data_IF_406215894318
#
_entry.id   IF_406215894318
#
_cell.length_a   1.000
_cell.length_b   1.000
_cell.length_c   1.000
_cell.angle_alpha   90.00
_cell.angle_beta   90.00
_cell.angle_gamma   90.00
#
_symmetry.space_group_name_H-M   'P 1'
#
loop_
_entity.id
_entity.type
_entity.pdbx_description
1 polymer ?
#
# COMPACT_ATOMS: atom_id res chain seq x y z
N UNK A 1 -19.21 -16.02 19.34
CA UNK A 1 -18.16 -15.20 19.22
C UNK A 1 -17.54 -14.81 17.47
N UNK A 2 -17.99 -13.74 17.13
CA UNK A 2 -17.87 -12.90 15.93
C UNK A 2 -16.89 -11.57 16.04
N UNK A 3 -17.00 -10.97 17.84
CA UNK A 3 -16.84 -9.58 17.17
C UNK A 3 -14.96 -9.50 17.90
N UNK A 4 -14.34 -10.59 17.96
CA UNK A 4 -13.53 -10.48 18.02
C UNK A 4 -12.04 -10.47 17.28
N UNK A 5 -12.29 -11.06 16.01
CA UNK A 5 -11.35 -11.39 14.82
C UNK A 5 -11.75 -9.86 13.90
N UNK A 6 -12.86 -9.06 14.25
CA UNK A 6 -13.47 -7.84 13.51
C UNK A 6 -12.50 -6.88 13.79
N UNK A 7 -12.53 -7.12 15.87
CA UNK A 7 -11.55 -5.57 16.27
C UNK A 7 -10.02 -6.07 15.85
N UNK A 8 -9.47 -7.15 15.84
CA UNK A 8 -8.03 -7.16 15.54
C UNK A 8 -7.80 -6.55 14.16
N UNK A 9 -8.49 -6.52 13.36
CA UNK A 9 -8.22 -6.45 11.83
C UNK A 9 -8.18 -4.71 11.44
N UNK A 10 -9.24 -3.91 11.80
CA UNK A 10 -9.73 -2.66 12.11
C UNK A 10 -8.59 -2.08 12.73
N UNK A 11 -8.34 -2.39 13.89
CA UNK A 11 -7.23 -2.08 14.52
C UNK A 11 -5.80 -1.67 14.63
N UNK A 12 -5.38 -2.69 14.05
CA UNK A 12 -3.91 -3.55 13.20
C UNK A 12 -3.27 -2.85 11.82
N UNK A 13 -4.41 -3.42 10.71
CA UNK A 13 -4.43 -3.17 9.40
C UNK A 13 -4.68 -1.73 8.66
N UNK A 14 -5.78 -0.78 9.69
CA UNK A 14 -6.15 0.52 8.98
C UNK A 14 -4.38 1.26 9.34
N UNK A 15 -4.45 1.13 10.40
CA UNK A 15 -2.99 1.85 10.87
C UNK A 15 -1.59 1.59 9.87
N UNK A 16 -1.51 0.25 9.87
CA UNK A 16 -0.42 -0.16 8.70
C UNK A 16 -0.78 0.38 7.40
N UNK A 17 -1.71 0.53 7.00
CA UNK A 17 -2.06 1.11 5.56
C UNK A 17 -1.49 2.19 5.11
N UNK A 18 -2.60 3.34 6.48
CA UNK A 18 -1.80 4.69 6.78
C UNK A 18 -0.78 5.24 6.94
N UNK A 19 0.21 3.98 7.96
CA UNK A 19 1.65 4.36 7.48
C UNK A 19 2.59 4.04 6.56
N UNK A 20 1.99 3.00 5.62
CA UNK A 20 2.31 3.20 4.63
C UNK A 20 2.47 4.34 3.66
N UNK A 21 1.08 4.46 3.42
CA UNK A 21 0.83 5.98 2.61
C UNK A 21 1.91 7.14 3.39
N UNK A 22 2.22 7.21 4.26
CA UNK A 22 2.72 8.13 5.15
C UNK A 22 4.38 7.98 4.78
N UNK A 23 4.61 6.34 4.58
CA UNK A 23 6.41 6.40 4.03
C UNK A 23 6.09 6.63 3.24
N UNK A 24 5.71 6.61 2.20
CA UNK A 24 5.55 6.76 0.47
C UNK A 24 5.81 8.25 0.37
N UNK A 25 5.01 9.46 1.30
CA UNK A 25 5.06 10.38 1.06
C UNK A 25 6.02 11.33 1.59
N UNK A 26 6.57 10.58 2.64
CA UNK A 26 7.94 11.07 3.53
C UNK A 26 9.03 10.63 2.40
N UNK A 27 9.30 9.97 1.84
CA UNK A 27 10.51 9.63 0.54
C UNK A 27 9.58 10.37 -0.92
N UNK A 28 8.94 10.66 -1.26
CA UNK A 28 8.72 11.60 -1.83
C UNK A 28 8.98 13.06 -1.47
N UNK A 29 9.25 13.67 -0.58
CA UNK A 29 8.89 14.83 -0.06
C UNK A 29 10.31 15.06 0.71
N UNK A 30 11.43 14.02 0.34
CA UNK A 30 12.95 13.46 1.15
C UNK A 30 13.48 15.02 0.49
N UNK A 31 13.61 15.35 -0.82
CA UNK A 31 14.04 16.44 -1.10
C UNK A 31 13.34 17.47 -1.52
N UNK A 32 12.31 17.92 -0.96
CA UNK A 32 11.29 19.04 -0.73
C UNK A 32 10.78 19.17 -1.58
N UNK A 33 10.84 18.54 -2.84
CA UNK A 33 10.11 18.82 -4.05
C UNK A 33 9.34 17.48 -4.13
N UNK A 34 7.68 17.31 -4.53
CA UNK A 34 7.75 16.31 -4.88
C UNK A 34 7.59 16.64 -6.54
N UNK A 35 7.98 15.15 -7.12
CA UNK A 35 7.30 15.42 -8.86
C UNK A 35 6.20 14.93 -9.16
N UNK A 36 6.12 15.53 -10.46
CA UNK A 36 4.93 14.60 -10.97
C UNK A 36 4.92 13.32 -11.38
N UNK A 37 6.08 12.42 -11.15
CA UNK A 37 6.39 11.22 -11.56
C UNK A 37 5.88 11.01 -9.64
N UNK A 38 6.37 10.81 -8.96
CA UNK A 38 6.28 10.81 -7.64
C UNK A 38 4.23 10.91 -7.21
N UNK A 39 3.96 12.20 -7.50
CA UNK A 39 2.83 12.17 -7.56
C UNK A 39 1.83 11.49 -7.98
N UNK A 40 2.20 10.97 -9.21
CA UNK A 40 1.17 9.83 -9.95
C UNK A 40 1.79 8.47 -9.24
N UNK A 41 2.37 8.29 -8.56
CA UNK A 41 2.75 6.92 -7.75
C UNK A 41 1.77 7.24 -6.51
N UNK A 42 2.08 8.16 -5.65
CA UNK A 42 1.39 8.62 -4.77
C UNK A 42 0.05 8.67 -5.14
N UNK A 43 -0.56 8.73 -5.82
CA UNK A 43 -2.01 8.75 -6.04
C UNK A 43 -2.80 7.30 -6.53
N UNK A 44 -1.47 6.50 -7.35
CA UNK A 44 -2.13 5.25 -6.99
C UNK A 44 -1.89 4.34 -5.74
N UNK A 45 -1.02 4.64 -5.23
CA UNK A 45 -0.68 4.23 -3.40
C UNK A 45 -1.93 4.29 -3.02
N UNK A 46 -2.77 5.77 -2.82
CA UNK A 46 -3.81 5.53 -2.46
C UNK A 46 -5.07 5.01 -2.90
N UNK A 47 -5.09 4.82 -4.08
CA UNK A 47 -6.20 4.30 -5.06
C UNK A 47 -6.22 2.93 -4.51
N UNK A 48 -5.06 2.65 -4.44
CA UNK A 48 -4.75 0.89 -4.31
C UNK A 48 -5.12 0.85 -2.65
N UNK A 49 -4.67 1.97 -1.88
CA UNK A 49 -5.16 1.64 -0.06
C UNK A 49 -6.26 1.69 0.06
N UNK A 50 -7.46 2.10 -0.84
CA UNK A 50 -8.97 2.64 -0.82
C UNK A 50 -9.63 1.85 -1.43
N UNK A 51 -9.52 0.95 -2.47
CA UNK A 51 -9.64 0.13 -3.34
C UNK A 51 -9.66 -1.49 -2.41
N UNK A 52 -8.42 -1.95 -1.67
CA UNK A 52 -7.90 -2.72 -0.83
C UNK A 52 -8.85 -2.56 0.66
N UNK A 53 -8.82 -1.29 0.85
CA UNK A 53 -9.87 -1.12 2.30
C UNK A 53 -11.39 -1.64 1.81
N UNK A 54 -12.23 -1.39 0.61
CA UNK A 54 -13.14 -1.69 0.22
C UNK A 54 -13.53 -3.18 0.05
N UNK A 55 -12.49 -3.27 -0.45
CA UNK A 55 -12.24 -5.31 -0.50
C UNK A 55 -12.85 -5.89 0.62
N UNK A 56 -11.68 -5.37 1.58
CA UNK A 56 -11.47 -5.85 2.88
C UNK A 56 -12.98 -5.73 3.87
N UNK A 57 -14.06 -4.64 4.07
CA UNK A 57 -14.90 -4.38 4.03
C UNK A 57 -16.01 -5.17 3.57
N UNK A 58 -15.85 -5.36 2.03
CA UNK A 58 -16.95 -6.89 1.92
C UNK A 58 -16.73 -8.17 2.70
N UNK A 59 -15.44 -8.21 2.53
CA UNK A 59 -14.88 -9.86 2.77
C UNK A 59 -14.69 -9.98 4.13
N UNK A 60 -14.85 -8.78 5.18
CA UNK A 60 -15.09 -9.40 6.77
C UNK A 60 -16.64 -9.18 6.82
N UNK A 61 -17.65 -8.85 6.02
CA UNK A 61 -19.09 -8.54 6.12
C UNK A 61 -18.98 -10.20 5.56
N UNK A 62 -18.35 -11.09 4.99
CA UNK A 62 -18.38 -12.30 4.53
C UNK A 62 -18.00 -13.46 5.17
N UNK A 63 -17.26 -13.50 5.95
CA UNK A 63 -16.76 -14.79 7.23
C UNK A 63 -15.66 -15.18 6.32
N UNK A 64 -15.39 -15.19 5.49
CA UNK A 64 -14.70 -15.90 4.38
C UNK A 64 -12.93 -15.22 5.08
N UNK A 65 -12.41 -15.33 6.24
CA UNK A 65 -11.53 -14.28 6.43
C UNK A 65 -10.18 -15.03 6.10
N UNK A 66 -9.35 -13.95 4.99
CA UNK A 66 -8.00 -14.49 4.61
C UNK A 66 -7.22 -13.65 6.54
N UNK A 67 -6.26 -14.29 6.94
CA UNK A 67 -5.57 -14.37 7.67
C UNK A 67 -4.34 -12.49 7.70
N UNK A 68 -4.57 -12.04 8.19
CA UNK A 68 -4.17 -10.21 8.34
C UNK A 68 -2.25 -10.46 7.33
N UNK A 69 -1.91 -11.64 7.32
CA UNK A 69 -0.29 -11.83 6.86
C UNK A 69 -1.11 -12.29 5.36
N UNK A 70 -1.91 -13.23 5.06
CA UNK A 70 -2.07 -12.98 3.34
C UNK A 70 -2.77 -12.34 2.84
N UNK A 71 -3.65 -11.19 3.72
CA UNK A 71 -4.30 -10.34 3.20
C UNK A 71 -2.83 -8.84 2.64
N UNK A 72 -2.22 -8.75 3.82
CA UNK A 72 -0.54 -8.03 3.47
C UNK A 72 0.30 -8.54 2.34
N UNK A 73 0.52 -9.78 2.20
CA UNK A 73 1.11 -9.84 1.12
C UNK A 73 0.54 -9.71 -0.31
N UNK A 74 -1.17 -10.09 0.03
CA UNK A 74 -1.70 -10.02 -1.52
C UNK A 74 -1.46 -8.66 -1.90
N UNK A 75 -2.14 -7.70 -0.57
CA UNK A 75 -1.90 -6.19 -0.76
C UNK A 75 -0.36 -5.78 -1.72
N UNK A 76 0.58 -6.35 -1.14
CA UNK A 76 1.76 -6.14 -1.59
C UNK A 76 1.93 -6.55 -2.89
N UNK A 77 2.18 -7.29 -3.10
CA UNK A 77 2.27 -7.79 -4.83
C UNK A 77 1.69 -7.11 -5.76
N UNK A 78 0.03 -6.71 -5.29
CA UNK A 78 -1.01 -6.11 -6.19
C UNK A 78 -0.66 -4.40 -6.12
N UNK A 79 -0.25 -3.63 -5.22
CA UNK A 79 0.52 -2.32 -5.43
C UNK A 79 2.08 -2.16 -6.05
N UNK A 80 3.12 -3.46 -5.69
CA UNK A 80 4.43 -2.89 -5.95
C UNK A 80 3.72 -3.51 -7.72
N UNK A 81 3.39 -4.57 -8.20
CA UNK A 81 3.05 -4.52 -9.59
C UNK A 81 2.32 -3.41 -10.02
N UNK A 82 1.53 -2.53 -9.76
CA UNK A 82 0.61 -1.70 -10.02
C UNK A 82 1.63 -0.44 -10.41
N UNK A 83 2.34 0.38 -9.24
CA UNK A 83 3.46 1.46 -9.39
C UNK A 83 4.64 0.38 -10.38
N UNK A 84 4.76 -0.38 -10.21
CA UNK A 84 5.94 -0.64 -11.25
C UNK A 84 5.22 -0.81 -12.75
N UNK A 85 3.71 -1.06 -12.93
CA UNK A 85 3.04 -0.98 -14.02
C UNK A 85 3.41 0.86 -14.63
N UNK A 86 2.87 1.50 -13.76
CA UNK A 86 2.48 3.09 -14.11
C UNK A 86 4.05 3.66 -14.50
N UNK A 87 5.00 3.09 -13.63
CA UNK A 87 6.16 3.44 -13.42
C UNK A 87 7.19 2.81 -15.21
N UNK A 88 6.38 1.89 -15.82
CA UNK A 88 6.81 1.45 -16.77
C UNK A 88 5.75 2.40 -18.17
N UNK A 89 5.19 2.63 -18.05
CA UNK A 89 4.33 3.37 -18.82
C UNK A 89 5.07 4.43 -19.78
N UNK A 90 5.63 5.03 -18.76
CA UNK A 90 7.20 6.56 -19.18
C UNK A 90 8.24 5.75 -19.94
N UNK A 91 8.12 4.26 -19.85
CA UNK A 91 9.30 3.54 -20.80
C UNK A 91 10.32 3.38 -19.84
N UNK A 92 10.66 3.68 -18.17
CA UNK A 92 11.91 3.84 -17.45
C UNK A 92 11.50 4.70 -15.92
N UNK A 93 11.72 3.63 -15.49
CA UNK A 93 11.92 3.70 -13.74
C UNK A 93 12.97 4.94 -13.60
N UNK A 94 12.44 5.67 -13.19
CA UNK A 94 13.18 7.04 -12.66
C UNK A 94 13.71 6.66 -10.63
N UNK A 95 14.88 6.84 -10.89
CA UNK A 95 15.60 6.86 -10.04
C UNK A 95 14.83 7.23 -8.48
N UNK A 96 13.70 7.84 -8.25
CA UNK A 96 13.40 8.43 -7.10
C UNK A 96 12.20 7.64 -7.06
N UNK A 97 11.56 6.65 -8.14
CA UNK A 97 10.53 6.02 -8.24
C UNK A 97 11.10 4.39 -7.29
N UNK A 98 12.31 4.29 -8.35
CA UNK A 98 12.99 2.87 -7.68
C UNK A 98 13.10 3.20 -6.06
N UNK A 99 13.44 4.28 -5.65
CA UNK A 99 13.77 4.35 -3.86
C UNK A 99 12.14 4.47 -3.34
N UNK A 100 10.88 4.75 -3.76
CA UNK A 100 9.70 4.75 -3.32
C UNK A 100 9.59 3.37 -3.16
N UNK A 101 9.33 2.26 -4.03
CA UNK A 101 9.46 0.83 -4.15
C UNK A 101 9.96 0.56 -3.26
N UNK A 102 10.98 0.44 -3.10
CA UNK A 102 12.01 -0.30 -2.28
C UNK A 102 12.07 -0.17 -1.13
N UNK A 103 11.33 1.28 -0.90
CA UNK A 103 10.92 1.89 0.52
C UNK A 103 9.73 0.89 0.88
N UNK A 104 8.69 1.19 0.58
CA UNK A 104 7.36 -0.09 0.15
C UNK A 104 8.05 -1.29 0.44
N UNK A 105 8.86 -1.71 -0.07
CA UNK A 105 9.06 -3.35 -0.20
C UNK A 105 9.56 -3.68 0.93
N UNK A 106 10.75 -2.65 1.89
CA UNK A 106 11.46 -2.75 2.72
C UNK A 106 10.51 -2.81 4.19
N UNK A 107 9.24 -1.72 4.11
CA UNK A 107 8.54 -1.65 4.69
C UNK A 107 7.17 -2.91 4.85
N UNK A 108 7.57 -3.30 4.02
CA UNK A 108 6.24 -4.99 4.49
C UNK A 108 7.37 -6.08 5.01
N UNK A 109 8.37 -5.86 4.99
CA UNK A 109 9.57 -6.87 5.63
C UNK A 109 9.50 -6.77 6.81
N UNK A 110 9.53 -5.42 7.23
CA UNK A 110 10.02 -5.15 8.67
C UNK A 110 8.85 -5.18 9.83
N UNK A 111 7.21 -5.37 8.88
CA UNK A 111 6.27 -5.66 9.80
C UNK A 111 5.03 -6.22 9.50
#
# INVERSE_FOLDING_TARGET
MIGAKNMTFKENFRPFLSNLLETAMKEALSDGIITSEESVILSQIEVDVRSFEKELAKNVESDVGLSGEAAKRAFKERLIKSIKQLAMEDGQLSKDEEVIINKLEQYFAEK
#
